data_IF_208724071286
#
_entry.id   IF_208724071286
#
_cell.length_a   1.000
_cell.length_b   1.000
_cell.length_c   1.000
_cell.angle_alpha   90.00
_cell.angle_beta   90.00
_cell.angle_gamma   90.00
#
_symmetry.space_group_name_H-M   'P 1'
#
loop_
_entity.id
_entity.type
_entity.pdbx_description
1 polymer ?
#
# COMPACT_ATOMS: atom_id res chain seq x y z
N UNK A 1 15.97 25.55 8.75
CA UNK A 1 15.88 25.64 7.09
C UNK A 1 15.85 27.00 6.51
N UNK A 2 17.16 27.25 5.80
CA UNK A 2 17.29 28.97 5.36
C UNK A 2 16.93 28.76 4.14
N UNK A 3 16.25 30.08 3.44
CA UNK A 3 15.51 30.44 2.35
C UNK A 3 16.52 29.84 1.05
N UNK A 4 17.33 29.86 1.27
CA UNK A 4 18.20 29.22 -0.11
C UNK A 4 18.40 27.86 -0.01
N UNK A 5 18.38 27.02 1.14
CA UNK A 5 18.00 25.54 0.60
C UNK A 5 16.53 25.33 0.19
N UNK A 6 15.91 26.31 0.28
CA UNK A 6 14.44 25.84 -0.11
C UNK A 6 14.33 26.17 -1.52
N UNK A 7 14.81 27.76 -1.95
CA UNK A 7 14.67 28.00 -3.29
C UNK A 7 15.82 26.89 -4.10
N UNK A 8 16.91 26.58 -3.78
CA UNK A 8 17.65 25.18 -4.47
C UNK A 8 16.51 24.07 -4.55
N UNK A 9 15.78 23.62 -3.61
CA UNK A 9 14.75 22.13 -3.65
C UNK A 9 13.86 23.00 -5.08
N UNK A 10 13.40 23.84 -4.92
CA UNK A 10 12.14 24.37 -5.48
C UNK A 10 12.80 24.11 -7.00
N UNK A 11 13.57 24.56 -7.36
CA UNK A 11 14.91 24.56 -8.45
C UNK A 11 14.62 23.29 -9.38
N UNK A 12 15.32 22.53 -8.19
CA UNK A 12 15.35 21.00 -8.59
C UNK A 12 14.25 20.44 -8.67
N UNK A 13 13.31 20.19 -8.16
CA UNK A 13 11.86 20.24 -8.41
C UNK A 13 11.31 20.24 -9.59
N UNK A 14 11.33 21.86 -9.98
CA UNK A 14 11.13 22.14 -11.26
C UNK A 14 11.87 21.95 -12.54
N UNK A 15 12.81 21.58 -12.29
CA UNK A 15 14.05 21.21 -13.59
C UNK A 15 13.70 19.99 -14.08
N UNK A 16 13.01 18.46 -12.76
CA UNK A 16 12.90 17.21 -13.25
C UNK A 16 11.09 17.40 -14.09
N UNK A 17 10.68 18.51 -14.17
CA UNK A 17 8.96 18.28 -14.82
C UNK A 17 9.52 18.46 -16.21
N UNK A 18 10.39 19.03 -16.57
CA UNK A 18 10.36 19.72 -18.42
C UNK A 18 11.20 18.40 -19.31
N UNK A 19 11.27 17.14 -18.73
CA UNK A 19 11.51 16.26 -19.65
C UNK A 19 10.66 15.56 -20.86
N UNK A 20 9.61 15.68 -20.83
CA UNK A 20 8.38 15.19 -21.46
C UNK A 20 7.17 15.05 -21.45
N UNK A 21 6.83 16.74 -21.75
CA UNK A 21 4.93 17.12 -22.04
C UNK A 21 5.19 18.41 -22.63
N UNK A 22 5.12 19.06 -23.78
CA UNK A 22 4.39 20.06 -24.10
C UNK A 22 3.13 20.57 -23.73
N UNK A 23 3.39 21.48 -22.24
CA UNK A 23 1.98 21.91 -21.89
C UNK A 23 2.57 23.76 -21.41
N UNK A 24 1.90 24.04 -22.54
CA UNK A 24 1.97 25.48 -22.07
C UNK A 24 1.61 26.39 -21.24
N UNK A 25 2.28 26.35 -19.85
CA UNK A 25 1.72 27.14 -18.68
C UNK A 25 2.59 28.58 -19.39
N UNK A 26 1.65 29.53 -19.46
CA UNK A 26 1.52 31.35 -19.71
C UNK A 26 2.01 31.43 -18.49
N UNK A 27 3.30 31.81 -17.77
CA UNK A 27 4.14 32.38 -17.14
C UNK A 27 3.25 33.92 -16.38
N UNK A 28 2.26 33.64 -15.73
CA UNK A 28 2.11 35.06 -14.49
C UNK A 28 3.38 35.58 -14.17
N UNK A 29 3.49 36.48 -14.62
CA UNK A 29 4.18 37.64 -14.41
C UNK A 29 4.20 38.01 -12.82
N UNK A 30 4.60 37.63 -11.61
CA UNK A 30 4.58 38.49 -10.43
C UNK A 30 6.16 39.53 -10.85
N UNK A 31 5.36 40.81 -10.95
CA UNK A 31 6.26 42.16 -10.66
C UNK A 31 6.25 41.86 -9.48
N UNK A 32 7.26 41.79 -8.56
CA UNK A 32 7.65 42.87 -7.24
C UNK A 32 7.66 44.00 -7.20
N UNK A 33 6.79 44.42 -6.75
CA UNK A 33 7.33 46.01 -6.29
C UNK A 33 7.53 46.35 -4.76
N UNK A 34 8.96 46.01 -4.81
CA UNK A 34 9.36 47.18 -3.44
C UNK A 34 8.47 48.33 -2.96
N UNK A 35 7.64 48.59 -2.57
CA UNK A 35 7.33 49.96 -1.84
C UNK A 35 6.75 49.18 -0.68
N UNK A 36 7.63 49.99 0.31
CA UNK A 36 7.40 50.01 1.96
C UNK A 36 5.63 51.20 2.09
N UNK A 37 5.00 50.37 2.64
CA UNK A 37 4.03 51.66 3.48
C UNK A 37 3.06 50.59 4.16
N UNK A 38 2.85 50.54 5.60
CA UNK A 38 1.49 50.67 6.12
C UNK A 38 0.81 49.07 6.77
N UNK A 39 0.95 48.75 7.47
CA UNK A 39 0.50 47.67 8.62
C UNK A 39 -1.30 47.96 8.83
N UNK A 40 -2.03 47.97 7.46
CA UNK A 40 -2.86 48.25 8.10
C UNK A 40 -4.33 47.30 7.31
N UNK A 41 -4.11 46.43 6.65
CA UNK A 41 -4.87 45.34 6.29
C UNK A 41 -4.80 43.79 6.15
N UNK A 42 -4.87 43.69 7.66
CA UNK A 42 -5.00 42.44 7.98
C UNK A 42 -6.22 41.51 7.81
N UNK A 43 -7.41 41.69 7.00
CA UNK A 43 -8.22 41.16 7.30
C UNK A 43 -8.76 40.91 5.78
N UNK A 44 -8.08 39.96 4.81
CA UNK A 44 -8.78 39.50 3.79
C UNK A 44 -7.54 38.66 3.42
N UNK A 45 -7.27 37.30 3.94
CA UNK A 45 -6.71 36.65 3.02
C UNK A 45 -7.15 35.41 2.15
N UNK A 46 -7.05 36.09 0.86
CA UNK A 46 -8.15 35.15 -0.05
C UNK A 46 -7.92 34.13 -0.17
N UNK A 47 -8.61 33.27 -0.24
CA UNK A 47 -8.93 31.67 -0.37
C UNK A 47 -8.14 31.22 -1.13
N UNK A 48 -7.78 31.76 -2.27
CA UNK A 48 -6.72 31.24 -3.33
C UNK A 48 -4.96 30.86 -2.89
N UNK A 49 -4.83 31.43 -1.58
CA UNK A 49 -3.34 30.80 -1.31
C UNK A 49 -3.98 29.77 0.25
N UNK A 50 -4.80 29.27 0.27
CA UNK A 50 -4.99 27.99 1.21
C UNK A 50 -5.25 26.82 0.01
N UNK A 51 -5.74 26.93 -1.39
CA UNK A 51 -5.97 26.15 -2.35
C UNK A 51 -4.57 25.76 -3.13
N UNK A 52 -3.67 26.90 -3.04
CA UNK A 52 -2.98 26.36 -3.91
C UNK A 52 -1.25 25.71 -2.41
N UNK A 53 -1.86 25.53 -1.18
CA UNK A 53 -1.21 24.81 -0.49
C UNK A 53 -1.86 23.28 -0.25
N UNK A 54 -3.34 23.40 -0.42
CA UNK A 54 -3.70 21.88 -0.51
C UNK A 54 -2.92 20.95 -1.57
N UNK A 55 -2.98 21.66 -2.78
CA UNK A 55 -2.65 21.06 -4.30
C UNK A 55 -1.00 20.81 -4.69
N UNK A 56 -0.65 21.83 -3.96
CA UNK A 56 1.14 21.66 -3.57
C UNK A 56 1.66 19.94 -2.32
N UNK A 57 0.45 20.08 -1.56
CA UNK A 57 0.70 18.77 -0.41
C UNK A 57 0.09 17.58 -1.32
N UNK A 58 -0.86 17.99 -2.05
CA UNK A 58 -1.84 16.63 -3.20
C UNK A 58 -0.92 16.17 -3.89
N UNK A 59 0.07 17.50 -4.49
CA UNK A 59 1.10 16.77 -5.33
C UNK A 59 2.53 16.14 -4.77
N UNK A 60 2.81 16.55 -3.58
CA UNK A 60 3.47 15.62 -2.84
C UNK A 60 3.38 14.26 -2.51
N UNK A 61 2.14 13.68 -2.15
CA UNK A 61 1.45 12.60 -1.98
C UNK A 61 1.55 11.74 -3.20
N UNK A 62 1.16 12.13 -4.38
CA UNK A 62 1.33 11.69 -5.64
C UNK A 62 2.45 11.79 -6.46
N UNK A 63 3.49 12.17 -6.14
CA UNK A 63 4.92 12.05 -5.99
C UNK A 63 5.79 10.87 -5.52
N UNK A 64 4.83 10.76 -4.42
CA UNK A 64 5.36 9.62 -3.42
C UNK A 64 4.93 8.16 -4.30
N UNK A 65 3.69 8.34 -4.27
CA UNK A 65 2.87 7.07 -4.93
C UNK A 65 3.84 6.39 -6.05
N UNK A 66 4.44 7.79 -6.83
CA UNK A 66 4.88 6.94 -8.16
C UNK A 66 6.85 6.44 -7.90
N UNK A 67 7.36 6.39 -6.74
CA UNK A 67 7.90 5.71 -6.47
C UNK A 67 7.87 4.56 -6.38
N UNK A 68 6.67 3.84 -5.71
CA UNK A 68 6.83 2.58 -5.44
C UNK A 68 6.71 1.48 -7.29
N UNK A 69 7.41 0.27 -6.89
CA UNK A 69 7.36 -0.63 -7.79
C UNK A 69 5.76 -1.16 -7.74
N UNK A 70 5.50 -1.46 -9.23
CA UNK A 70 3.92 -2.06 -9.18
C UNK A 70 3.82 -3.33 -8.68
N UNK A 71 2.55 -3.54 -8.65
CA UNK A 71 2.35 -4.92 -8.45
C UNK A 71 2.84 -6.16 -9.29
N UNK A 72 2.86 -5.93 -10.92
CA UNK A 72 3.49 -6.61 -11.47
C UNK A 72 5.01 -6.49 -11.34
N UNK A 73 5.96 -5.35 -11.11
CA UNK A 73 6.99 -5.15 -11.15
C UNK A 73 7.79 -6.17 -10.01
N UNK A 74 7.03 -5.97 -8.38
CA UNK A 74 6.87 -6.48 -7.24
C UNK A 74 6.96 -8.29 -7.75
N UNK A 75 6.47 -8.90 -8.44
CA UNK A 75 6.65 -10.39 -9.14
C UNK A 75 7.64 -10.52 -10.42
N UNK A 76 7.60 -9.27 -10.60
CA UNK A 76 9.55 -9.22 -11.63
C UNK A 76 10.44 -9.74 -10.87
N UNK A 77 10.44 -8.65 -9.93
CA UNK A 77 11.75 -8.95 -8.85
C UNK A 77 11.88 -10.63 -8.40
N UNK A 78 10.51 -10.98 -7.78
CA UNK A 78 10.13 -12.51 -7.58
C UNK A 78 10.34 -13.79 -7.91
N UNK A 79 11.12 -13.16 -9.58
CA UNK A 79 11.06 -13.83 -10.46
C UNK A 79 10.31 -14.93 -11.02
N UNK A 80 8.95 -13.97 -11.06
CA UNK A 80 7.66 -14.68 -11.34
C UNK A 80 7.18 -13.86 -12.59
N UNK A 81 7.17 -13.68 -13.61
CA UNK A 81 7.07 -13.42 -14.80
C UNK A 81 5.29 -13.85 -15.19
N UNK A 82 5.20 -15.10 -14.79
CA UNK A 82 3.25 -15.88 -14.95
C UNK A 82 2.91 -14.69 -14.32
N UNK A 83 3.02 -14.50 -13.05
CA UNK A 83 2.38 -13.77 -11.78
C UNK A 83 2.28 -12.61 -11.81
N UNK A 84 3.18 -12.01 -12.76
CA UNK A 84 4.09 -10.38 -13.38
C UNK A 84 2.44 -10.07 -14.14
N UNK A 85 2.25 -10.81 -15.12
CA UNK A 85 1.34 -10.66 -16.23
C UNK A 85 0.02 -10.88 -15.42
N UNK A 86 -0.34 -11.20 -14.65
CA UNK A 86 -1.95 -11.63 -13.77
C UNK A 86 -2.02 -9.90 -13.48
N UNK A 87 -1.03 -10.02 -12.33
CA UNK A 87 -1.16 -8.69 -11.77
C UNK A 87 -1.15 -7.35 -12.77
N UNK A 88 -0.85 -7.48 -13.85
CA UNK A 88 -0.89 -6.70 -15.18
C UNK A 88 -2.54 -6.78 -15.63
N UNK A 89 -3.20 -7.97 -15.97
CA UNK A 89 -4.05 -7.80 -16.31
C UNK A 89 -5.45 -7.94 -15.32
N UNK A 90 -5.17 -8.84 -14.74
CA UNK A 90 -6.22 -9.28 -13.93
C UNK A 90 -6.06 -8.61 -12.26
N UNK A 91 -5.47 -7.14 -11.87
CA UNK A 91 -5.28 -6.82 -10.19
C UNK A 91 -6.99 -6.69 -10.33
N UNK A 92 -6.86 -6.82 -8.69
CA UNK A 92 -8.48 -6.40 -8.55
C UNK A 92 -8.55 -4.49 -8.03
N UNK A 93 -7.50 -4.58 -7.99
CA UNK A 93 -7.02 -3.23 -7.63
C UNK A 93 -6.76 -2.03 -8.74
N UNK A 94 -7.49 -1.15 -8.66
CA UNK A 94 -7.38 -0.25 -10.33
C UNK A 94 -6.41 0.81 -9.52
N UNK A 95 -5.25 1.06 -9.43
CA UNK A 95 -4.60 1.50 -8.57
C UNK A 95 -3.26 1.28 -7.85
N UNK A 96 -3.06 2.29 -6.55
CA UNK A 96 -2.80 1.54 -5.29
C UNK A 96 -3.07 2.83 -3.97
N UNK A 97 -3.75 1.88 -3.23
CA UNK A 97 -4.04 2.10 -1.54
C UNK A 97 -3.05 2.35 -0.59
N UNK A 98 -2.78 4.12 -0.56
CA UNK A 98 -1.57 4.02 0.79
C UNK A 98 -2.21 4.53 2.08
N UNK A 99 -2.07 3.69 3.13
CA UNK A 99 -2.49 4.38 5.16
C UNK A 99 -0.98 4.75 5.57
N UNK A 100 -1.21 5.70 6.22
CA UNK A 100 0.03 6.53 6.91
C UNK A 100 0.33 5.91 8.85
N UNK A 101 0.82 5.43 9.06
CA UNK A 101 0.47 5.13 10.99
C UNK A 101 2.06 5.38 11.16
N UNK A 102 1.90 6.64 12.28
CA UNK A 102 3.67 6.94 12.42
C UNK A 102 4.12 7.31 11.23
N UNK A 103 5.39 6.93 11.35
CA UNK A 103 6.88 6.85 10.49
C UNK A 103 6.73 6.00 9.71
N UNK A 104 5.54 5.66 9.34
CA UNK A 104 5.14 3.88 8.35
C UNK A 104 4.35 4.61 7.19
N UNK A 105 3.94 4.05 5.97
CA UNK A 105 3.33 4.40 4.44
C UNK A 105 3.13 2.34 4.48
N UNK A 106 1.93 2.22 4.41
CA UNK A 106 1.76 1.28 4.24
C UNK A 106 1.15 1.46 2.95
N UNK A 107 0.88 0.40 1.58
CA UNK A 107 0.64 0.76 0.84
C UNK A 107 0.47 -0.71 -0.18
N UNK A 108 -0.98 -1.18 -0.49
CA UNK A 108 -1.41 -1.96 -1.20
C UNK A 108 -1.23 -1.79 -2.55
N UNK A 109 -0.21 -3.10 -2.90
CA UNK A 109 -0.11 -2.80 -4.72
C UNK A 109 -0.89 -3.42 -5.94
N UNK A 110 -1.35 -4.89 -5.22
CA UNK A 110 -2.25 -5.30 -5.80
C UNK A 110 -2.49 -6.78 -5.28
N UNK A 111 -3.92 -7.48 -5.97
CA UNK A 111 -4.57 -8.30 -5.65
C UNK A 111 -5.06 -9.38 -6.87
N UNK A 112 -4.64 -10.74 -6.56
CA UNK A 112 -5.24 -11.14 -7.85
C UNK A 112 -5.11 -12.76 -7.62
N UNK A 113 -6.11 -13.45 -8.04
CA UNK A 113 -6.86 -15.16 -7.92
C UNK A 113 -6.81 -15.27 -8.92
N UNK A 114 -6.17 -16.66 -8.84
CA UNK A 114 -6.65 -17.94 -10.25
C UNK A 114 -6.26 -19.21 -9.94
N UNK A 115 -6.61 -19.60 -11.20
CA UNK A 115 -5.94 -20.92 -10.78
C UNK A 115 -4.54 -20.90 -11.93
N UNK A 116 -3.72 -21.72 -11.40
CA UNK A 116 -2.39 -21.82 -11.82
C UNK A 116 -1.37 -20.34 -12.18
N UNK A 117 -1.97 -19.10 -11.89
CA UNK A 117 -1.40 -18.33 -12.07
C UNK A 117 -0.08 -18.07 -11.66
N UNK A 118 0.83 -18.75 -11.17
CA UNK A 118 2.23 -18.64 -10.55
C UNK A 118 3.08 -19.63 -11.45
N UNK A 119 4.18 -19.38 -11.72
CA UNK A 119 5.63 -20.31 -12.03
C UNK A 119 5.55 -20.89 -10.91
N UNK A 120 5.40 -20.55 -9.47
CA UNK A 120 6.25 -21.34 -8.40
C UNK A 120 5.05 -22.32 -7.87
N UNK A 121 4.22 -22.55 -8.37
CA UNK A 121 3.45 -23.78 -7.88
C UNK A 121 3.61 -24.91 -7.05
N UNK A 122 3.71 -24.91 -6.27
CA UNK A 122 3.81 -26.60 -5.42
C UNK A 122 2.65 -27.28 -5.72
N UNK A 123 3.08 -28.54 -5.53
CA UNK A 123 2.87 -29.73 -6.09
C UNK A 123 2.62 -30.66 -4.60
N UNK A 124 1.29 -31.30 -4.16
CA UNK A 124 0.80 -32.69 -3.46
C UNK A 124 1.50 -33.52 -3.82
N UNK A 125 1.88 -34.12 -2.64
CA UNK A 125 2.30 -35.66 -2.56
C UNK A 125 2.10 -36.50 -3.57
N UNK A 126 0.65 -36.30 -4.10
CA UNK A 126 0.12 -36.99 -5.33
C UNK A 126 0.46 -36.69 -6.49
N UNK A 127 1.74 -35.75 -6.73
CA UNK A 127 1.91 -34.87 -7.75
C UNK A 127 1.10 -33.56 -8.29
N UNK A 128 -0.09 -33.59 -8.54
CA UNK A 128 -1.42 -32.28 -8.39
C UNK A 128 -1.19 -31.29 -8.22
N UNK A 129 -1.12 -29.94 -8.79
CA UNK A 129 -0.52 -28.89 -8.96
C UNK A 129 -1.90 -27.92 -8.14
N UNK A 130 -1.75 -27.60 -6.95
CA UNK A 130 -2.53 -26.47 -6.04
C UNK A 130 -2.58 -25.44 -6.88
N UNK A 131 -3.10 -25.31 -7.56
CA UNK A 131 -3.35 -24.20 -8.45
C UNK A 131 -3.91 -22.68 -8.10
N UNK A 132 -5.06 -22.99 -6.96
CA UNK A 132 -6.05 -22.22 -6.91
C UNK A 132 -5.54 -21.44 -5.78
N UNK A 133 -4.93 -20.09 -6.33
CA UNK A 133 -4.03 -19.36 -5.01
C UNK A 133 -4.45 -17.76 -5.59
N UNK A 134 -4.42 -17.16 -4.12
CA UNK A 134 -4.49 -15.79 -4.16
C UNK A 134 -2.81 -14.97 -3.96
N UNK A 135 -2.54 -13.84 -4.36
CA UNK A 135 -1.60 -13.29 -4.43
C UNK A 135 -1.78 -11.96 -4.31
N UNK A 136 -0.73 -11.10 -3.00
CA UNK A 136 -1.36 -9.53 -2.59
C UNK A 136 0.44 -9.46 -2.75
N UNK A 137 0.43 -8.18 -3.36
CA UNK A 137 1.45 -7.28 -3.02
C UNK A 137 1.33 -6.28 -2.60
N UNK A 138 2.61 -5.62 -1.32
CA UNK A 138 2.45 -4.69 -0.56
C UNK A 138 3.89 -4.15 -0.08
N UNK A 139 3.70 -2.51 -0.23
CA UNK A 139 5.25 -2.14 -0.03
C UNK A 139 4.83 -1.48 1.38
N UNK A 140 6.20 -1.00 1.86
CA UNK A 140 6.55 -0.32 3.19
C UNK A 140 7.10 0.29 3.17
N UNK A 141 7.42 1.28 3.61
CA UNK A 141 8.65 2.92 3.34
C UNK A 141 8.26 4.03 4.89
N UNK A 142 9.27 4.31 5.01
CA UNK A 142 9.17 5.42 5.54
C UNK A 142 8.57 6.71 5.13
N UNK A 143 7.60 7.15 6.32
CA UNK A 143 6.69 8.51 5.86
C UNK A 143 8.04 9.81 5.76
N UNK A 144 8.83 9.40 6.01
CA UNK A 144 10.51 10.63 5.87
C UNK A 144 10.83 10.06 4.89
N UNK A 145 10.17 9.37 4.19
CA UNK A 145 11.64 8.66 3.04
C UNK A 145 12.79 7.86 3.73
N UNK A 146 13.24 8.07 4.72
CA UNK A 146 14.56 7.11 5.05
C UNK A 146 14.28 5.37 5.02
N UNK A 147 15.22 5.24 4.35
CA UNK A 147 15.11 3.63 4.13
C UNK A 147 15.19 2.10 4.60
N UNK A 148 14.11 2.01 4.39
CA UNK A 148 13.67 0.55 5.26
C UNK A 148 14.88 -0.14 5.83
N UNK A 149 15.24 -1.22 6.76
CA UNK A 149 15.81 -2.02 7.08
C UNK A 149 16.00 -3.17 6.39
N UNK A 150 17.14 -3.61 6.02
CA UNK A 150 16.89 -5.18 4.99
C UNK A 150 16.60 -6.38 5.85
N UNK A 151 15.42 -6.70 5.55
CA UNK A 151 14.72 -7.88 5.80
C UNK A 151 15.44 -8.89 6.11
N UNK A 152 16.84 -9.25 5.57
CA UNK A 152 17.64 -10.52 5.09
C UNK A 152 19.16 -10.58 6.69
N UNK A 153 19.24 -8.80 6.27
CA UNK A 153 20.33 -8.15 7.59
C UNK A 153 20.03 -7.28 8.56
N UNK A 154 18.67 -7.48 8.66
CA UNK A 154 18.22 -6.42 10.21
C UNK A 154 18.27 -7.40 11.31
N UNK A 155 19.39 -6.49 12.31
CA UNK A 155 19.21 -6.85 13.95
C UNK A 155 18.44 -7.15 14.26
N UNK A 156 18.34 -7.38 15.61
CA UNK A 156 16.91 -8.09 16.45
C UNK A 156 16.25 -6.84 16.79
N UNK A 157 16.28 -5.51 16.22
CA UNK A 157 15.45 -4.51 16.56
C UNK A 157 14.57 -3.76 15.07
N UNK A 158 14.78 -4.55 14.16
CA UNK A 158 14.03 -4.38 12.73
C UNK A 158 12.75 -4.45 13.14
N UNK A 159 11.53 -3.50 12.64
CA UNK A 159 10.25 -3.96 12.83
C UNK A 159 9.77 -5.06 11.78
N UNK A 160 9.18 -6.02 12.20
CA UNK A 160 8.38 -6.94 11.33
C UNK A 160 7.15 -6.70 11.00
N UNK A 161 6.86 -6.90 9.66
CA UNK A 161 5.43 -6.84 9.53
C UNK A 161 4.10 -7.85 9.32
N UNK A 162 3.31 -8.75 9.57
CA UNK A 162 2.53 -9.31 9.86
C UNK A 162 1.37 -8.75 8.44
N UNK A 163 1.12 -9.50 7.01
CA UNK A 163 0.08 -9.27 6.37
C UNK A 163 -0.46 -10.44 6.19
N UNK A 164 -1.69 -10.54 6.30
CA UNK A 164 -2.76 -11.46 6.55
C UNK A 164 -4.01 -11.01 6.21
N UNK A 165 -4.95 -11.79 5.19
CA UNK A 165 -6.49 -11.37 4.94
C UNK A 165 -6.86 -11.62 5.94
N UNK A 166 -8.27 -11.30 6.18
CA UNK A 166 -9.11 -11.70 6.94
C UNK A 166 -10.43 -11.58 6.38
N UNK A 167 -11.53 -12.69 6.86
CA UNK A 167 -12.75 -12.56 5.97
C UNK A 167 -13.90 -12.42 7.06
N UNK A 168 -15.06 -11.10 6.72
CA UNK A 168 -16.06 -10.56 7.43
C UNK A 168 -16.70 -11.92 7.66
N UNK A 169 -16.93 -11.92 9.28
CA UNK A 169 -17.56 -13.20 10.01
C UNK A 169 -16.82 -14.37 10.54
N UNK A 170 -15.50 -14.34 10.19
CA UNK A 170 -14.76 -15.41 10.75
C UNK A 170 -13.49 -14.87 12.08
N UNK A 171 -13.53 -15.16 12.83
CA UNK A 171 -12.36 -14.84 13.71
C UNK A 171 -10.76 -14.79 13.92
N UNK A 172 -10.54 -13.45 13.12
CA UNK A 172 -9.31 -13.23 12.87
C UNK A 172 -7.85 -13.89 14.10
N UNK A 173 -8.33 -14.04 15.02
CA UNK A 173 -7.03 -15.09 15.89
C UNK A 173 -7.06 -16.30 15.76
N UNK A 174 -8.15 -17.07 14.55
CA UNK A 174 -8.15 -18.38 14.59
C UNK A 174 -7.99 -18.35 12.81
N UNK A 175 -8.45 -17.63 12.15
CA UNK A 175 -8.48 -17.23 10.24
C UNK A 175 -7.86 -16.52 10.13
N UNK A 176 -6.56 -16.45 9.69
CA UNK A 176 -5.23 -15.88 9.23
C UNK A 176 -4.98 -16.40 8.20
N UNK A 177 -3.62 -15.20 7.76
CA UNK A 177 -2.42 -16.31 6.57
C UNK A 177 -1.86 -17.45 6.81
N UNK A 178 -1.73 -17.54 8.63
CA UNK A 178 -0.97 -19.07 9.48
C UNK A 178 -2.12 -20.65 8.81
N UNK A 179 -3.00 -20.11 8.72
CA UNK A 179 -4.07 -21.47 8.12
C UNK A 179 -4.11 -21.00 6.81
N UNK A 180 -3.71 -20.31 5.83
CA UNK A 180 -3.78 -20.35 4.12
C UNK A 180 -2.80 -20.92 3.85
N UNK A 181 -1.97 -22.17 3.83
CA UNK A 181 -0.98 -22.56 3.15
C UNK A 181 0.03 -20.86 2.46
N UNK A 182 0.58 -20.15 3.55
CA UNK A 182 1.22 -19.44 2.71
C UNK A 182 2.50 -19.53 2.23
N UNK A 183 3.05 -18.51 1.22
CA UNK A 183 4.15 -18.51 0.86
C UNK A 183 4.46 -16.58 1.17
N UNK A 184 6.03 -16.32 1.03
CA UNK A 184 6.07 -14.81 1.34
C UNK A 184 7.53 -14.62 0.73
N UNK A 185 7.55 -13.89 0.44
CA UNK A 185 8.70 -13.30 -0.67
C UNK A 185 8.90 -11.65 0.17
N UNK A 186 9.79 -11.98 0.67
CA UNK A 186 10.35 -10.21 1.45
C UNK A 186 11.56 -9.32 0.99
N UNK A 187 11.54 -8.61 0.19
CA UNK A 187 12.81 -7.84 -0.30
C UNK A 187 12.83 -6.25 -0.42
N UNK A 188 13.90 -5.87 -0.22
CA UNK A 188 14.17 -4.41 -0.29
C UNK A 188 14.54 -4.05 -1.59
N UNK A 189 13.80 -2.62 -2.34
CA UNK A 189 13.95 -2.04 -3.60
C UNK A 189 13.78 -0.48 -2.98
N UNK A 190 14.56 0.21 -3.56
CA UNK A 190 15.27 1.50 -3.70
C UNK A 190 14.94 2.10 -1.99
N UNK A 191 14.82 1.84 -0.62
CA UNK A 191 14.75 1.94 0.35
C UNK A 191 13.09 1.49 0.98
N UNK A 192 12.71 1.09 0.03
CA UNK A 192 11.10 0.46 0.33
C UNK A 192 11.48 -1.32 0.40
N UNK A 193 10.48 -1.78 1.39
CA UNK A 193 10.32 -2.77 1.46
C UNK A 193 8.92 -3.73 0.89
N UNK A 194 9.00 -4.37 0.28
CA UNK A 194 7.65 -4.95 -0.29
C UNK A 194 7.74 -6.49 -0.18
N UNK A 195 6.57 -6.64 0.07
CA UNK A 195 6.19 -8.30 0.36
C UNK A 195 5.24 -8.99 -0.69
N UNK A 196 5.75 -10.22 -0.79
CA UNK A 196 4.64 -10.85 -2.12
C UNK A 196 4.02 -11.77 -1.55
N UNK A 197 2.88 -11.79 -1.36
CA UNK A 197 2.36 -13.25 -0.04
C UNK A 197 1.57 -14.14 -0.93
N UNK A 198 2.03 -15.61 -1.32
CA UNK A 198 0.93 -16.33 -2.32
C UNK A 198 0.10 -17.17 -0.89
N UNK A 199 -0.98 -17.31 -0.90
CA UNK A 199 -1.87 -17.89 -0.14
C UNK A 199 -2.90 -19.14 -0.95
N UNK A 200 -3.65 -19.83 -0.37
CA UNK A 200 -4.78 -20.43 -0.97
C UNK A 200 -5.64 -19.69 -1.34
N UNK A 201 -6.75 -19.85 -1.98
CA UNK A 201 -7.44 -18.66 -2.71
C UNK A 201 -8.69 -18.53 -1.46
N UNK A 202 -8.35 -16.89 -1.63
CA UNK A 202 -9.54 -16.53 -0.54
C UNK A 202 -11.18 -16.09 -1.50
N UNK A 203 -10.64 -15.99 -2.83
CA UNK A 203 -12.08 -15.74 -3.73
C UNK A 203 -13.16 -16.29 -3.28
N UNK A 204 -13.29 -17.86 -3.01
CA UNK A 204 -14.33 -18.02 -2.47
C UNK A 204 -15.16 -17.46 -1.40
N UNK A 205 -14.40 -16.89 -0.83
CA UNK A 205 -15.12 -15.73 0.71
C UNK A 205 -15.29 -14.55 -0.45
N UNK A 206 -15.85 -14.02 -1.09
CA UNK A 206 -15.81 -13.18 -1.59
C UNK A 206 -17.08 -12.41 -1.30
N UNK A 207 -18.41 -12.94 -1.53
CA UNK A 207 -19.29 -13.07 -1.42
C UNK A 207 -20.08 -12.34 0.03
N UNK A 208 -18.54 -12.93 1.59
CA UNK A 208 -18.93 -12.38 2.99
C UNK A 208 -18.25 -11.01 2.95
N UNK A 209 -17.23 -10.71 2.23
CA UNK A 209 -16.29 -9.34 2.27
C UNK A 209 -14.68 -9.68 3.14
N UNK A 210 -13.97 -8.93 2.03
CA UNK A 210 -12.67 -9.55 2.66
C UNK A 210 -11.89 -8.15 2.96
N UNK A 211 -10.69 -8.54 4.17
CA UNK A 211 -10.15 -7.73 4.34
C UNK A 211 -8.49 -7.96 4.13
N UNK A 212 -7.72 -6.86 3.87
CA UNK A 212 -6.06 -7.07 4.40
C UNK A 212 -5.85 -6.51 5.49
N UNK A 213 -5.15 -7.01 6.28
CA UNK A 213 -4.40 -6.39 7.19
C UNK A 213 -2.87 -6.30 7.31
N UNK A 214 -2.34 -5.06 7.40
CA UNK A 214 -0.98 -5.09 7.89
C UNK A 214 -0.44 -4.76 9.20
N UNK A 215 -0.20 -5.33 10.25
CA UNK A 215 0.39 -4.77 11.29
C UNK A 215 1.77 -5.28 12.07
N UNK A 216 2.52 -4.18 12.62
CA UNK A 216 3.43 -4.85 13.09
C UNK A 216 3.33 -6.18 14.71
N UNK A 217 4.62 -6.65 14.04
CA UNK A 217 4.87 -8.03 14.52
C UNK A 217 5.14 -8.96 13.57
N UNK A 218 5.48 -10.41 14.17
CA UNK A 218 5.50 -11.35 13.23
C UNK A 218 4.74 -12.34 13.14
N UNK A 219 3.30 -12.00 13.77
CA UNK A 219 2.39 -12.85 14.36
C UNK A 219 1.00 -12.09 14.07
N UNK A 220 0.08 -12.71 14.38
CA UNK A 220 -1.61 -12.19 14.51
C UNK A 220 -1.18 -11.03 15.86
N UNK A 221 -1.70 -9.72 15.79
CA UNK A 221 -1.47 -9.17 16.85
C UNK A 221 -3.08 -8.38 17.12
N UNK A 222 -3.21 -9.01 17.82
CA UNK A 222 -5.11 -8.96 18.44
C UNK A 222 -5.23 -7.57 19.39
N UNK A 223 -4.02 -6.46 19.63
CA UNK A 223 -4.07 -5.31 20.23
C UNK A 223 -4.35 -4.06 18.87
N UNK A 224 -3.92 -4.71 17.34
CA UNK A 224 -4.03 -4.21 15.90
C UNK A 224 -5.45 -4.05 15.80
N UNK A 225 -6.40 -5.15 15.95
CA UNK A 225 -7.85 -4.57 15.42
C UNK A 225 -8.89 -4.72 16.22
N UNK A 226 -9.99 -4.41 16.14
CA UNK A 226 -10.85 -4.76 16.68
C UNK A 226 -12.05 -5.37 15.79
N UNK A 227 -12.80 -6.72 16.52
CA UNK A 227 -13.36 -7.77 16.03
C UNK A 227 -14.66 -7.90 16.88
N UNK A 228 -15.70 -7.67 16.21
CA UNK A 228 -17.14 -7.15 16.80
C UNK A 228 -17.77 -8.88 15.96
N UNK A 229 -17.59 -9.85 17.39
CA UNK A 229 -18.47 -11.10 16.84
C UNK A 229 -19.81 -11.04 16.62
N UNK A 230 -20.39 -10.21 16.58
CA UNK A 230 -22.24 -10.13 16.55
C UNK A 230 -22.55 -9.63 15.34
N UNK A 231 -21.40 -9.04 14.45
CA UNK A 231 -21.72 -8.44 13.33
C UNK A 231 -20.73 -9.25 12.50
N UNK A 232 -19.69 -10.09 12.69
CA UNK A 232 -18.62 -10.20 11.94
C UNK A 232 -17.51 -9.12 11.67
N UNK A 233 -17.51 -7.93 12.22
CA UNK A 233 -16.52 -6.97 11.37
C UNK A 233 -14.93 -7.03 12.16
N UNK A 234 -15.01 -6.23 11.29
CA UNK A 234 -13.07 -6.33 12.21
C UNK A 234 -13.27 -4.71 11.50
N UNK A 235 -12.53 -3.84 12.79
CA UNK A 235 -11.85 -2.80 12.71
C UNK A 235 -10.85 -2.23 12.90
N UNK A 236 -10.12 -1.35 12.70
CA UNK A 236 -8.88 -0.82 12.96
C UNK A 236 -9.05 -0.25 14.67
N UNK A 237 -7.89 -0.80 15.59
CA UNK A 237 -8.04 -0.08 16.77
C UNK A 237 -7.00 1.33 16.99
N UNK A 238 -8.16 2.17 16.82
CA UNK A 238 -7.28 3.63 17.00
C UNK A 238 -6.90 3.94 18.70
N UNK A 239 -6.79 3.11 19.02
CA UNK A 239 -5.87 3.38 20.38
C UNK A 239 -4.54 2.57 20.32
N UNK A 240 -4.09 1.78 19.17
CA UNK A 240 -3.11 0.99 18.67
C UNK A 240 -1.63 1.77 18.70
N UNK A 241 -0.65 1.69 19.20
CA UNK A 241 0.70 2.74 18.81
C UNK A 241 1.11 2.11 18.33
N UNK A 242 0.92 1.88 16.95
CA UNK A 242 1.87 0.94 15.70
C UNK A 242 0.74 1.00 14.26
N UNK A 243 1.46 0.10 13.43
CA UNK A 243 0.98 0.40 12.13
C UNK A 243 -0.10 -1.18 12.19
N UNK A 244 -1.04 -0.66 11.80
CA UNK A 244 -2.08 -1.52 12.03
C UNK A 244 -3.22 -1.36 10.86
N UNK A 245 -2.82 -1.07 9.57
CA UNK A 245 -3.61 -0.91 8.12
C UNK A 245 -4.43 -2.04 7.90
N UNK A 246 -5.54 -1.54 7.73
CA UNK A 246 -6.49 -2.36 7.00
C UNK A 246 -7.33 -1.58 5.66
N UNK A 247 -7.19 -2.73 4.80
CA UNK A 247 -7.91 -2.84 3.41
C UNK A 247 -8.73 -3.08 3.00
N UNK A 248 -9.97 -2.41 2.73
CA UNK A 248 -11.03 -3.46 2.22
C UNK A 248 -10.93 -3.87 0.34
N UNK A 249 -10.49 -5.30 0.54
CA UNK A 249 -10.45 -5.59 -0.86
C UNK A 249 -11.68 -5.84 -1.66
N UNK A 250 -12.20 -5.39 -2.78
CA UNK A 250 -12.58 -4.99 -4.07
C UNK A 250 -13.15 -5.92 -4.70
N UNK A 251 -13.23 -6.96 -3.81
CA UNK A 251 -13.23 -8.46 -4.63
C UNK A 251 -15.25 -8.52 -5.01
N UNK A 252 -15.04 -8.94 -6.57
CA UNK A 252 -16.47 -9.21 -7.20
C UNK A 252 -17.12 -10.67 -6.33
N UNK A 253 -18.47 -10.22 -5.26
CA UNK A 253 -19.07 -11.14 -4.64
C UNK A 253 -19.29 -12.08 -5.09
N UNK A 254 -19.51 -12.21 -7.18
CA UNK A 254 -20.18 -13.16 -7.55
C UNK A 254 -18.65 -14.61 -7.92
N UNK A 255 -17.65 -14.22 -7.23
CA UNK A 255 -16.09 -15.04 -7.46
C UNK A 255 -16.70 -15.92 -6.04
N UNK A 256 -17.45 -15.61 -5.32
CA UNK A 256 -17.84 -16.34 -3.80
C UNK A 256 -18.47 -17.42 -4.06
N UNK A 257 -18.41 -18.41 -3.28
CA UNK A 257 -19.29 -20.02 -3.45
C UNK A 257 -19.98 -19.68 -1.85
N UNK A 258 -21.02 -19.11 -2.02
CA UNK A 258 -22.41 -19.10 -0.82
C UNK A 258 -22.51 -20.68 -0.19
N UNK A 259 -22.22 -21.42 -0.68
CA UNK A 259 -21.92 -22.92 -0.07
C UNK A 259 -20.87 -23.21 0.31
N UNK A 260 -19.47 -22.47 0.82
CA UNK A 260 -18.24 -22.44 1.25
C UNK A 260 -18.07 -22.56 2.88
N UNK A 261 -18.24 -23.89 3.41
CA UNK A 261 -18.06 -24.16 4.84
C UNK A 261 -17.51 -22.98 5.13
N UNK A 262 -17.61 -22.16 5.93
CA UNK A 262 -16.83 -21.57 7.27
C UNK A 262 -15.89 -22.86 8.17
N UNK A 263 -14.75 -22.26 7.56
CA UNK A 263 -13.54 -23.26 7.76
C UNK A 263 -14.04 -23.67 9.51
#
# INVERSE_FOLDING_TARGET
MTDEKLDLLLRQALNLEIADHDIQIDAVKIKSDRNTTSWKYWKHFPAAAASVAVLALSSMMVYAAWHYLSAKDVADEAADPHLAQEFEQNNWIDGCETQTYGDYNVTLLGVVSGNEISSHLSKDDSGNIDGDKTYVAVAISHSDCSPMPDPLNAGSDSVQFFVSPYIKGLDPAKYNISVLGVTNTVFLSDGIQYQLLGMDTIAAFACQGIYLGVSEGSNYNPNAYLYDSASGTLTRNESFNGVNALFTLPVDPTMGDPGQPIL
#
